data_IF_823421624963
#
_entry.id   IF_823421624963
#
_cell.length_a   1.000
_cell.length_b   1.000
_cell.length_c   1.000
_cell.angle_alpha   90.00
_cell.angle_beta   90.00
_cell.angle_gamma   90.00
#
_symmetry.space_group_name_H-M   'P 1'
#
loop_
_entity.id
_entity.type
_entity.pdbx_description
1 polymer ?
#
# COMPACT_ATOMS: atom_id res chain seq x y z
N UNK A 1 -5.10 -4.21 -13.52
CA UNK A 1 -4.75 -3.86 -12.41
C UNK A 1 -5.60 -3.50 -11.43
N UNK A 2 -5.42 -2.08 -11.97
CA UNK A 2 -6.41 -0.66 -11.37
C UNK A 2 -7.62 -1.33 -10.55
N UNK A 3 -8.49 -2.03 -11.31
CA UNK A 3 -9.61 -2.74 -11.05
C UNK A 3 -9.77 -3.09 -9.74
N UNK A 4 -9.15 -3.96 -9.65
CA UNK A 4 -8.51 -5.14 -9.00
C UNK A 4 -8.05 -4.08 -7.77
N UNK A 5 -7.10 -3.60 -7.40
CA UNK A 5 -6.68 -2.57 -6.60
C UNK A 5 -7.91 -2.06 -5.74
N UNK A 6 -8.95 -1.54 -6.29
CA UNK A 6 -9.71 -0.72 -5.92
C UNK A 6 -10.91 -1.59 -5.08
N UNK A 7 -10.86 -3.02 -5.28
CA UNK A 7 -11.93 -4.10 -4.99
C UNK A 7 -10.75 -4.31 -3.76
N UNK A 8 -9.57 -4.15 -3.26
CA UNK A 8 -8.59 -5.03 -2.49
C UNK A 8 -9.34 -3.31 -1.27
N UNK A 9 -9.06 -2.11 -1.43
CA UNK A 9 -9.26 -0.85 -0.99
C UNK A 9 -10.93 -1.11 -0.63
N UNK A 10 -11.76 -1.46 -1.33
CA UNK A 10 -13.10 -1.43 -0.45
C UNK A 10 -12.94 -3.00 0.48
N UNK A 11 -12.76 -3.86 0.09
CA UNK A 11 -12.52 -4.71 0.93
C UNK A 11 -11.88 -4.27 2.57
N UNK A 12 -10.95 -3.63 2.47
CA UNK A 12 -10.46 -3.34 3.65
C UNK A 12 -11.34 -2.40 4.35
N UNK A 13 -12.14 -1.45 3.73
CA UNK A 13 -12.81 -0.56 4.07
C UNK A 13 -14.22 -1.73 4.92
N UNK A 14 -14.60 -2.25 4.44
CA UNK A 14 -15.86 -3.48 4.83
C UNK A 14 -15.12 -4.20 5.89
N UNK A 15 -13.91 -4.52 6.23
CA UNK A 15 -13.58 -5.36 6.96
C UNK A 15 -13.04 -4.62 8.13
N UNK A 16 -12.55 -3.16 8.03
CA UNK A 16 -12.25 -2.83 9.27
C UNK A 16 -13.95 -2.52 9.44
N UNK A 17 -15.07 -2.38 8.83
CA UNK A 17 -16.70 -2.49 9.64
C UNK A 17 -16.63 -2.89 10.22
N UNK A 18 -16.40 -4.45 10.03
CA UNK A 18 -17.15 -5.32 10.87
C UNK A 18 -15.72 -6.35 11.73
N UNK A 19 -14.72 -5.15 12.04
CA UNK A 19 -13.87 -5.89 13.06
C UNK A 19 -12.80 -6.90 12.43
N UNK A 20 -12.80 -6.81 11.11
CA UNK A 20 -11.39 -7.92 10.25
C UNK A 20 -10.30 -7.33 9.87
N UNK A 21 -9.61 -6.47 11.43
CA UNK A 21 -8.36 -5.82 11.33
C UNK A 21 -7.59 -6.38 10.23
N UNK A 22 -6.79 -8.03 10.95
CA UNK A 22 -5.95 -8.62 9.98
C UNK A 22 -5.70 -8.58 8.65
N UNK A 23 -7.21 -8.73 8.30
CA UNK A 23 -7.72 -9.16 6.91
C UNK A 23 -7.53 -7.66 6.46
N UNK A 24 -8.12 -6.60 6.89
CA UNK A 24 -7.90 -5.42 6.58
C UNK A 24 -7.03 -4.97 6.05
N UNK A 25 -6.03 -4.89 6.70
CA UNK A 25 -4.31 -4.36 6.63
C UNK A 25 -3.89 -5.40 5.68
N UNK A 26 -4.33 -6.48 5.30
CA UNK A 26 -3.74 -7.30 4.18
C UNK A 26 -4.18 -6.92 3.45
N UNK A 27 -5.64 -6.31 2.88
CA UNK A 27 -6.36 -5.91 1.81
C UNK A 27 -5.87 -4.41 1.21
N UNK A 28 -5.45 -3.69 2.38
CA UNK A 28 -4.61 -2.23 1.92
C UNK A 28 -2.92 -2.63 1.41
N UNK A 29 -2.35 -3.47 1.75
CA UNK A 29 -1.08 -3.65 1.42
C UNK A 29 -1.58 -4.11 -0.25
N UNK A 30 -2.44 -5.32 -0.40
CA UNK A 30 -2.67 -5.84 -2.18
C UNK A 30 -3.23 -4.36 -2.20
N UNK A 31 -3.63 -3.29 -2.26
CA UNK A 31 -3.86 -2.32 -2.81
C UNK A 31 -2.37 -1.74 -3.17
N UNK A 32 -1.86 -1.61 -2.12
CA UNK A 32 -0.64 -0.30 -2.39
C UNK A 32 0.02 -1.21 -3.47
N UNK A 33 0.27 -2.70 -3.15
CA UNK A 33 1.34 -3.25 -4.01
C UNK A 33 0.59 -3.39 -5.59
N UNK A 34 -0.48 -3.21 -5.98
CA UNK A 34 -1.23 -3.65 -7.12
C UNK A 34 -1.23 -1.72 -7.66
N UNK A 35 -1.44 -1.58 -7.19
CA UNK A 35 -1.43 -0.01 -7.45
C UNK A 35 -0.21 0.75 -8.21
N UNK A 36 1.31 0.38 -7.37
CA UNK A 36 2.14 0.61 -7.75
C UNK A 36 2.82 -0.14 -8.86
N UNK A 37 2.92 -1.49 -9.07
CA UNK A 37 2.63 -2.32 -10.36
C UNK A 37 2.05 -1.63 -11.52
N UNK A 38 0.44 -1.24 -11.45
CA UNK A 38 -0.09 -0.98 -12.72
C UNK A 38 0.80 0.69 -12.84
N UNK A 39 0.95 1.61 -12.24
CA UNK A 39 1.59 2.86 -12.50
C UNK A 39 3.11 2.60 -13.30
N UNK A 40 3.71 1.62 -12.10
CA UNK A 40 5.05 1.64 -12.97
C UNK A 40 4.93 0.36 -14.64
N UNK A 41 3.69 -0.66 -14.44
CA UNK A 41 4.07 -0.88 -16.01
C UNK A 41 3.20 0.29 -17.15
N UNK A 42 2.86 1.40 -16.85
CA UNK A 42 1.89 2.49 -17.69
C UNK A 42 2.91 3.07 -18.03
N UNK A 43 3.82 3.81 -16.65
CA UNK A 43 4.45 4.69 -17.05
C UNK A 43 6.33 3.99 -17.31
N UNK A 44 6.94 3.22 -16.92
CA UNK A 44 8.26 2.61 -17.08
C UNK A 44 8.26 1.48 -18.11
N UNK A 45 7.24 0.67 -18.12
CA UNK A 45 7.34 -0.60 -18.44
C UNK A 45 7.25 -2.26 -17.81
N UNK A 46 7.86 -3.06 -18.39
CA UNK A 46 7.39 -4.11 -17.58
C UNK A 46 8.06 -4.37 -15.95
N UNK A 47 6.67 -4.30 -15.19
CA UNK A 47 7.37 -4.51 -13.68
C UNK A 47 7.90 -5.16 -13.18
N UNK A 48 9.07 -5.10 -12.07
CA UNK A 48 9.77 -6.79 -11.21
C UNK A 48 8.52 -7.26 -10.78
N UNK A 49 9.54 -8.44 -10.54
CA UNK A 49 8.14 -9.44 -9.70
C UNK A 49 8.62 -9.31 -8.07
N UNK A 50 8.42 -7.83 -7.99
CA UNK A 50 9.32 -7.80 -6.27
C UNK A 50 7.82 -7.59 -5.65
N UNK A 51 7.39 -8.08 -4.32
CA UNK A 51 6.66 -7.89 -3.55
C UNK A 51 6.91 -6.29 -2.38
N UNK A 52 8.19 -6.08 -2.57
CA UNK A 52 8.66 -5.10 -1.28
C UNK A 52 7.94 -3.82 -1.98
N UNK A 53 6.85 -3.17 -1.36
CA UNK A 53 6.45 -1.66 -1.48
C UNK A 53 7.38 -0.62 -1.74
N UNK A 54 8.39 -0.36 -0.74
CA UNK A 54 9.43 0.19 -0.29
C UNK A 54 10.58 -0.12 -2.14
N UNK A 55 10.71 -0.82 -1.84
CA UNK A 55 11.58 -1.20 -4.01
C UNK A 55 10.48 -0.83 -5.03
N UNK A 56 9.21 -1.11 -4.97
CA UNK A 56 8.24 -0.55 -5.92
C UNK A 56 8.28 1.03 -5.78
N UNK A 57 8.40 2.17 -4.86
CA UNK A 57 8.25 2.94 -4.92
C UNK A 57 9.48 3.68 -5.00
N UNK A 58 10.69 3.03 -5.08
CA UNK A 58 12.10 3.61 -5.04
C UNK A 58 12.39 3.32 -6.52
N UNK A 59 11.44 2.79 -7.34
CA UNK A 59 11.62 2.80 -9.07
C UNK A 59 11.10 3.98 -9.64
N UNK A 60 9.52 4.54 -9.07
CA UNK A 60 8.80 5.43 -9.27
C UNK A 60 9.65 7.54 -9.48
N UNK A 61 10.54 7.61 -8.96
CA UNK A 61 11.29 8.74 -8.63
C UNK A 61 11.63 9.40 -9.84
N UNK A 62 12.39 8.98 -10.85
CA UNK A 62 12.70 9.16 -12.16
C UNK A 62 11.51 9.87 -13.13
N UNK A 63 10.40 9.37 -12.51
CA UNK A 63 9.25 9.48 -13.54
C UNK A 63 8.14 10.38 -12.26
N UNK A 64 8.20 10.52 -11.33
CA UNK A 64 7.06 10.84 -10.70
C UNK A 64 7.75 10.94 -9.16
N UNK A 65 8.48 12.64 -9.31
CA UNK A 65 9.23 13.04 -8.03
C UNK A 65 9.02 13.24 -6.67
N UNK A 66 7.21 13.54 -6.91
CA UNK A 66 6.33 13.57 -5.49
C UNK A 66 6.24 12.13 -4.29
N UNK A 67 6.81 11.12 -5.58
CA UNK A 67 7.15 9.88 -4.60
C UNK A 67 8.08 9.24 -4.02
N UNK A 68 8.99 10.26 -3.93
CA UNK A 68 10.02 10.94 -3.31
C UNK A 68 9.81 10.98 -1.10
N UNK A 69 8.70 11.54 -1.75
CA UNK A 69 8.22 11.95 -0.20
C UNK A 69 7.67 11.25 0.34
N UNK A 70 7.15 9.62 0.24
CA UNK A 70 7.12 8.64 0.70
C UNK A 70 8.34 7.92 1.18
N UNK A 71 9.05 8.67 0.80
CA UNK A 71 10.34 7.91 1.07
C UNK A 71 11.15 8.76 2.30
N UNK A 72 11.11 10.29 1.85
CA UNK A 72 11.70 10.97 3.07
C UNK A 72 11.26 11.40 4.06
N UNK A 73 10.18 11.39 4.55
CA UNK A 73 8.92 11.46 4.96
C UNK A 73 9.21 10.44 6.15
N UNK A 74 9.47 10.83 7.60
CA UNK A 74 9.72 9.49 8.29
C UNK A 74 7.98 8.90 8.82
N UNK A 75 7.09 9.73 9.00
CA UNK A 75 5.62 8.95 8.85
C UNK A 75 5.09 8.38 7.80
N UNK A 76 5.12 8.58 6.76
CA UNK A 76 5.10 8.24 5.93
C UNK A 76 5.92 6.39 5.70
N UNK A 77 7.03 6.64 5.40
CA UNK A 77 8.09 5.69 5.62
C UNK A 77 7.69 4.48 6.62
N UNK A 78 7.57 4.96 7.74
CA UNK A 78 7.07 3.91 8.87
C UNK A 78 5.65 3.22 8.41
N UNK A 79 4.80 3.97 7.92
CA UNK A 79 3.27 3.81 7.19
C UNK A 79 3.70 2.52 6.43
N UNK A 80 4.87 3.07 5.18
CA UNK A 80 4.77 2.09 3.83
C UNK A 80 5.22 0.63 4.38
N UNK A 81 6.31 0.62 5.56
CA UNK A 81 7.05 -0.20 6.06
C UNK A 81 5.79 -1.48 7.08
N UNK A 82 4.93 -0.76 7.48
CA UNK A 82 3.64 -1.20 8.44
C UNK A 82 2.92 -2.22 7.64
N UNK A 83 3.22 -1.55 5.84
CA UNK A 83 1.76 -2.02 5.17
C UNK A 83 2.89 -2.85 4.80
N UNK A 84 4.16 -3.19 4.23
CA UNK A 84 4.21 -4.66 3.86
C UNK A 84 4.97 -5.75 4.62
N UNK A 85 4.98 -4.83 5.94
CA UNK A 85 5.08 -6.27 7.15
C UNK A 85 3.61 -6.55 7.23
N UNK A 86 2.51 -6.13 6.78
CA UNK A 86 0.72 -7.05 6.59
C UNK A 86 1.01 -8.13 6.07
N UNK A 87 2.04 -8.02 4.52
CA UNK A 87 1.63 -8.86 3.55
C UNK A 87 3.20 -10.03 4.57
N UNK A 88 3.79 -10.05 4.65
CA UNK A 88 5.01 -10.71 5.53
C UNK A 88 3.97 -11.82 6.26
N UNK A 89 3.21 -11.04 7.65
CA UNK A 89 2.97 -11.37 8.11
C UNK A 89 1.33 -12.57 7.82
N UNK A 90 0.46 -11.92 6.97
CA UNK A 90 -0.31 -12.93 6.41
C UNK A 90 0.35 -14.23 6.07
N UNK A 91 1.55 -14.53 5.66
CA UNK A 91 2.08 -16.07 5.01
C UNK A 91 3.28 -16.41 6.40
N UNK A 92 3.78 -15.96 7.20
CA UNK A 92 4.70 -16.51 8.10
C UNK A 92 4.50 -15.79 9.78
N UNK A 93 3.69 -15.21 10.01
CA UNK A 93 3.81 -14.28 11.65
C UNK A 93 2.68 -14.08 11.64
N UNK A 94 1.72 -14.88 12.95
CA UNK A 94 0.19 -14.70 13.33
C UNK A 94 0.75 -13.02 14.00
N UNK A 95 0.75 -11.97 13.27
CA UNK A 95 0.62 -10.74 14.06
C UNK A 95 -0.57 -10.27 13.92
N UNK A 96 -1.45 -9.90 14.92
CA UNK A 96 -2.43 -8.85 15.03
C UNK A 96 -2.25 -7.67 15.35
N UNK A 97 -3.43 -7.14 14.24
CA UNK A 97 -3.27 -5.51 13.98
C UNK A 97 -4.33 -5.09 15.05
N UNK A 98 -4.16 -4.33 15.73
CA UNK A 98 -5.62 -3.74 16.36
C UNK A 98 -6.43 -2.17 15.56
N UNK A 99 -7.67 -2.12 15.92
CA UNK A 99 -8.70 -1.61 14.89
C UNK A 99 -7.82 -0.10 14.86
N UNK A 100 -7.22 0.42 15.96
CA UNK A 100 -6.48 1.64 15.97
C UNK A 100 -5.33 2.01 14.85
N UNK A 101 -4.62 0.79 14.53
CA UNK A 101 -3.78 0.37 13.69
C UNK A 101 -4.07 0.91 12.21
N UNK A 102 -4.96 -0.27 12.27
CA UNK A 102 -5.89 -0.35 10.70
C UNK A 102 -6.44 0.97 10.04
N UNK A 103 -6.84 1.68 11.37
CA UNK A 103 -7.88 3.05 11.29
C UNK A 103 -6.44 4.10 10.43
N UNK A 104 -5.63 3.89 11.28
CA UNK A 104 -4.35 4.85 10.66
C UNK A 104 -3.46 4.60 9.51
N UNK A 105 -3.44 3.32 9.19
CA UNK A 105 -3.08 2.64 7.91
C UNK A 105 -4.21 3.05 6.94
N UNK A 106 -5.65 3.20 7.05
CA UNK A 106 -6.39 3.28 6.04
C UNK A 106 -6.35 4.91 5.67
N UNK A 107 -6.30 5.59 6.71
CA UNK A 107 -6.25 6.85 6.50
C UNK A 107 -5.14 6.76 6.07
N UNK A 108 -3.60 6.98 6.38
CA UNK A 108 -2.98 7.38 5.35
C UNK A 108 -2.51 6.97 3.29
N UNK A 109 -3.11 5.30 3.30
CA UNK A 109 -3.47 4.76 2.36
C UNK A 109 -4.49 5.50 1.06
N UNK A 110 -5.52 6.72 2.38
CA UNK A 110 -6.64 7.42 1.05
C UNK A 110 -5.94 8.63 0.75
N UNK A 111 -5.22 9.17 2.23
CA UNK A 111 -5.42 10.38 2.25
C UNK A 111 -3.51 11.28 1.54
N UNK A 112 -2.65 10.21 2.03
CA UNK A 112 -1.25 10.18 0.69
C UNK A 112 -1.00 8.83 0.10
N UNK A 113 -0.90 8.29 0.11
CA UNK A 113 -0.08 7.33 -0.91
C UNK A 113 -0.90 7.12 -1.71
N UNK A 114 -2.40 7.13 -1.81
CA UNK A 114 -3.11 7.04 -3.25
C UNK A 114 -2.88 8.24 -3.97
N UNK A 115 -3.31 9.40 -3.58
CA UNK A 115 -2.98 10.62 -4.15
C UNK A 115 -1.57 10.88 -4.57
N UNK A 116 -0.86 10.61 -3.70
CA UNK A 116 0.81 10.33 -4.51
C UNK A 116 1.35 9.88 -6.14
N UNK A 117 -0.04 7.91 -5.88
CA UNK A 117 0.21 7.47 -6.80
C UNK A 117 -0.46 7.41 -7.70
N UNK A 118 -1.90 8.01 -7.91
CA UNK A 118 -2.82 8.23 -8.76
C UNK A 118 -3.04 9.40 -9.00
N UNK A 119 -2.25 10.53 -8.81
CA UNK A 119 -2.34 12.08 -8.62
C UNK A 119 -2.11 12.45 -10.44
N UNK A 120 -2.30 11.43 -11.48
CA UNK A 120 -1.74 11.98 -12.87
C UNK A 120 -2.71 10.86 -13.93
#
# INVERSE_FOLDING_TARGET
MRKRAEAFLRNAEYLLSVGGCDLAMFNLEQYCQLILKYELLVKVGPTPGSRSLVELVRLLPKVEPRLSALLEDDESFIMLTKLEDAYVGSRYLPRRYGEREVRLAMRFVREVFRPAVEGF
#
